data_IF_590816856741
#
_entry.id   IF_590816856741
#
_cell.length_a   1.000
_cell.length_b   1.000
_cell.length_c   1.000
_cell.angle_alpha   90.00
_cell.angle_beta   90.00
_cell.angle_gamma   90.00
#
_symmetry.space_group_name_H-M   'P 1'
#
loop_
_entity.id
_entity.type
_entity.pdbx_description
1 polymer ?
#
# COMPACT_ATOMS: atom_id res chain seq x y z
N UNK A 1 16.06 -8.48 3.57
CA UNK A 1 15.48 -9.39 3.28
C UNK A 1 16.59 -11.22 3.89
N UNK A 2 16.18 -11.89 4.51
CA UNK A 2 17.04 -12.64 4.56
C UNK A 2 18.25 -13.11 3.10
N UNK A 3 18.09 -13.18 1.81
CA UNK A 3 18.20 -13.50 0.87
C UNK A 3 18.12 -12.94 -0.39
N UNK A 4 17.10 -13.24 -1.38
CA UNK A 4 16.51 -12.24 -2.43
C UNK A 4 15.66 -12.23 -2.07
N UNK A 5 14.80 -10.87 -2.92
CA UNK A 5 14.04 -10.08 -3.01
C UNK A 5 13.54 -9.72 -4.17
N UNK A 6 12.62 -9.32 -5.00
CA UNK A 6 12.21 -8.58 -6.00
C UNK A 6 10.73 -7.35 -5.69
N UNK A 7 10.68 -6.23 -5.82
CA UNK A 7 9.78 -5.11 -5.35
C UNK A 7 9.21 -4.35 -6.50
N UNK A 8 7.46 -4.75 -6.50
CA UNK A 8 6.82 -4.36 -7.50
C UNK A 8 5.76 -3.42 -6.84
N UNK A 9 5.43 -2.66 -7.65
CA UNK A 9 4.31 -1.59 -7.70
C UNK A 9 3.39 -1.93 -9.05
N UNK A 10 2.20 -2.32 -8.30
CA UNK A 10 0.80 -2.64 -9.33
C UNK A 10 -0.44 -1.30 -9.24
N UNK A 11 -1.37 -1.42 -9.91
CA UNK A 11 -3.03 -0.73 -9.92
C UNK A 11 -3.80 -2.02 -9.27
N UNK A 12 -3.44 -3.02 -9.52
CA UNK A 12 -4.31 -4.55 -9.03
C UNK A 12 -3.35 -5.06 -8.35
N UNK A 13 -4.21 -5.32 -7.06
CA UNK A 13 -3.81 -6.72 -6.10
C UNK A 13 -3.78 -8.31 -6.96
N UNK A 14 -4.09 -8.70 -8.09
CA UNK A 14 -3.90 -9.48 -8.98
C UNK A 14 -3.07 -9.98 -9.67
N UNK A 15 -2.29 -8.66 -9.91
CA UNK A 15 -0.74 -8.54 -10.86
C UNK A 15 0.30 -7.96 -10.02
N UNK A 16 1.49 -8.71 -10.71
CA UNK A 16 3.32 -8.03 -10.27
C UNK A 16 2.74 -6.57 -10.03
N UNK A 17 2.62 -5.89 -11.11
CA UNK A 17 3.21 -4.48 -11.28
C UNK A 17 4.68 -4.66 -11.71
N UNK A 18 4.81 -2.74 -11.90
CA UNK A 18 6.36 -3.11 -12.39
C UNK A 18 7.14 -3.05 -11.40
N UNK A 19 8.45 -3.25 -11.68
CA UNK A 19 9.57 -3.73 -11.03
C UNK A 19 9.87 -2.15 -10.12
N UNK A 20 9.90 -2.09 -9.25
CA UNK A 20 11.02 -1.26 -8.44
C UNK A 20 11.95 -1.56 -7.91
N UNK A 21 12.70 -2.75 -7.91
CA UNK A 21 13.94 -2.80 -7.21
C UNK A 21 13.98 -4.07 -6.72
N UNK A 22 15.23 -4.96 -6.83
CA UNK A 22 15.98 -6.12 -6.75
C UNK A 22 16.74 -6.10 -5.85
N UNK A 23 16.85 -7.46 -5.29
CA UNK A 23 18.22 -7.98 -4.58
C UNK A 23 18.28 -9.43 -5.11
N UNK A 24 19.37 -10.11 -5.99
CA UNK A 24 19.15 -11.52 -6.27
C UNK A 24 20.78 -11.76 -5.94
N UNK A 25 20.52 -12.84 -4.86
CA UNK A 25 22.00 -13.08 -4.21
C UNK A 25 21.95 -15.01 -4.65
N UNK A 26 22.99 -15.12 -5.57
CA UNK A 26 22.83 -15.99 -6.78
C UNK A 26 24.19 -16.64 -5.71
N UNK A 27 24.43 -18.33 -5.43
CA UNK A 27 24.98 -18.79 -5.12
C UNK A 27 24.79 -19.10 -3.23
N UNK A 28 25.75 -19.80 -2.50
CA UNK A 28 25.92 -20.51 -1.46
C UNK A 28 26.37 -18.83 -0.07
N UNK A 29 26.53 -17.98 -0.65
CA UNK A 29 26.66 -16.64 0.27
C UNK A 29 25.83 -16.10 0.62
N UNK A 30 25.15 -16.80 1.78
CA UNK A 30 24.02 -15.98 2.77
C UNK A 30 24.06 -14.49 3.07
N UNK A 31 23.89 -14.11 2.26
CA UNK A 31 24.12 -12.49 2.30
C UNK A 31 23.51 -11.46 2.61
N UNK A 32 23.30 -12.05 4.31
CA UNK A 32 22.17 -11.08 4.98
C UNK A 32 23.12 -9.89 6.18
N UNK A 33 22.98 -8.79 5.97
CA UNK A 33 21.91 -7.86 5.59
C UNK A 33 21.97 -6.87 4.13
N UNK A 34 21.58 -7.43 3.02
CA UNK A 34 21.66 -5.97 2.56
C UNK A 34 19.66 -5.66 2.60
N UNK A 35 20.19 -3.87 2.50
CA UNK A 35 19.33 -3.56 2.48
C UNK A 35 19.05 -2.25 1.46
N UNK A 36 17.91 -1.96 0.73
CA UNK A 36 18.11 -1.05 -0.62
C UNK A 36 16.91 -0.34 -0.29
N UNK A 37 17.53 0.77 -0.93
CA UNK A 37 16.32 2.13 -0.74
C UNK A 37 15.94 2.32 -2.49
N UNK A 38 14.60 2.51 -2.69
CA UNK A 38 14.24 2.69 -4.21
C UNK A 38 13.04 3.70 -3.69
N UNK A 39 12.95 4.96 -4.54
CA UNK A 39 11.64 5.59 -4.97
C UNK A 39 11.58 5.89 -6.33
N UNK A 40 9.80 5.44 -6.39
CA UNK A 40 8.91 5.17 -7.21
C UNK A 40 7.89 6.40 -6.97
N UNK A 41 7.11 6.76 -8.79
CA UNK A 41 6.17 7.14 -8.43
C UNK A 41 4.84 6.18 -8.54
N UNK A 42 3.77 7.19 -7.50
CA UNK A 42 2.06 6.27 -7.76
C UNK A 42 1.63 6.11 -8.76
N UNK A 43 0.84 5.36 -9.12
CA UNK A 43 0.35 5.19 -10.37
C UNK A 43 -1.34 5.99 -9.57
N UNK A 44 -1.84 6.92 -10.77
CA UNK A 44 -3.28 7.11 -10.21
C UNK A 44 -4.04 6.38 -9.35
N UNK A 45 -5.06 7.28 -8.41
CA UNK A 45 -5.79 5.93 -7.57
C UNK A 45 -5.57 4.94 -6.78
N UNK A 46 -5.73 3.70 -6.70
CA UNK A 46 -4.95 2.59 -5.85
C UNK A 46 -3.88 1.80 -6.10
N UNK A 47 -3.06 1.80 -5.41
CA UNK A 47 -1.81 0.87 -5.41
C UNK A 47 -1.70 0.09 -5.07
N UNK A 48 -0.70 -1.20 -4.78
CA UNK A 48 -0.19 -1.88 -4.30
C UNK A 48 1.24 -2.36 -4.49
N UNK A 49 1.45 -2.49 -3.42
CA UNK A 49 3.06 -2.68 -3.22
C UNK A 49 3.01 -4.39 -3.09
N UNK A 50 3.42 -4.91 -4.06
CA UNK A 50 4.24 -6.18 -4.05
C UNK A 50 5.61 -6.72 -3.45
N UNK A 51 5.89 -7.60 -2.64
CA UNK A 51 7.50 -7.70 -2.64
C UNK A 51 7.27 -9.44 -2.59
N UNK A 52 7.79 -9.84 -3.72
CA UNK A 52 7.96 -11.34 -3.46
C UNK A 52 9.57 -11.72 -3.04
N UNK A 53 9.50 -12.63 -2.41
CA UNK A 53 10.55 -13.29 -1.48
C UNK A 53 10.98 -14.46 -1.82
N UNK A 54 12.38 -14.98 -2.24
CA UNK A 54 12.94 -15.97 -2.03
C UNK A 54 13.84 -16.25 -0.86
N UNK A 55 13.38 -17.67 -0.19
CA UNK A 55 14.50 -18.10 0.74
C UNK A 55 14.91 -19.22 0.48
N UNK A 56 15.82 -19.44 0.47
CA UNK A 56 17.28 -20.05 -0.05
C UNK A 56 18.01 -20.85 1.06
N UNK A 57 17.42 -20.75 2.37
CA UNK A 57 17.89 -21.68 3.34
C UNK A 57 17.83 -21.17 4.83
N UNK A 58 18.24 -21.88 5.71
CA UNK A 58 18.41 -20.82 7.60
C UNK A 58 16.69 -19.97 7.40
N UNK A 59 16.96 -19.43 8.17
CA UNK A 59 15.71 -18.37 8.86
C UNK A 59 14.96 -17.16 7.30
N UNK A 60 14.01 -17.04 7.62
CA UNK A 60 13.77 -16.12 6.81
C UNK A 60 13.24 -15.30 7.60
N UNK A 61 13.12 -13.95 6.47
CA UNK A 61 12.27 -12.73 6.92
C UNK A 61 12.45 -11.61 5.98
N UNK A 62 11.23 -10.57 6.11
CA UNK A 62 10.99 -9.29 5.23
C UNK A 62 10.98 -8.63 6.55
N UNK A 63 11.77 -7.38 6.68
CA UNK A 63 11.59 -6.28 7.05
C UNK A 63 11.45 -4.84 6.19
N UNK A 64 11.05 -4.30 6.52
CA UNK A 64 10.83 -2.83 5.46
C UNK A 64 10.31 -1.64 6.31
N UNK A 65 10.76 -0.66 5.88
CA UNK A 65 10.40 0.79 6.03
C UNK A 65 9.61 1.67 4.68
N UNK A 66 8.87 1.89 4.62
CA UNK A 66 7.59 2.57 3.67
C UNK A 66 7.06 4.09 4.01
N UNK A 67 7.71 5.20 3.04
CA UNK A 67 7.35 6.68 3.39
C UNK A 67 6.40 6.61 1.84
N UNK A 68 5.59 7.42 2.39
CA UNK A 68 4.84 8.51 0.98
C UNK A 68 5.05 9.90 1.10
N UNK A 69 5.60 10.59 0.04
CA UNK A 69 6.06 12.14 -0.04
C UNK A 69 4.54 12.83 -0.29
N UNK A 70 3.56 12.10 -1.03
CA UNK A 70 2.37 12.87 -1.58
C UNK A 70 0.96 12.01 -0.56
N UNK A 71 0.59 13.81 -0.01
CA UNK A 71 -0.70 13.47 0.82
C UNK A 71 -1.28 13.39 0.29
N UNK A 72 -2.07 12.99 -0.86
CA UNK A 72 -3.28 12.72 -1.37
C UNK A 72 -3.27 11.23 -1.47
N UNK A 73 -2.47 10.25 -0.70
CA UNK A 73 -2.14 8.60 -0.74
C UNK A 73 -2.07 8.25 0.97
N UNK A 74 -2.30 7.43 1.25
CA UNK A 74 -2.41 6.87 2.67
C UNK A 74 -1.94 5.41 2.21
N UNK A 75 -1.15 4.46 3.11
CA UNK A 75 -0.61 3.29 3.49
C UNK A 75 -2.11 2.57 4.02
N UNK A 76 -1.97 1.40 4.24
CA UNK A 76 -3.31 0.74 4.89
C UNK A 76 -3.47 0.57 6.50
N UNK A 77 -2.68 1.66 7.32
CA UNK A 77 -2.52 1.92 8.41
C UNK A 77 -3.36 2.97 9.00
N UNK A 78 -3.60 3.64 7.41
CA UNK A 78 -4.18 4.99 7.67
C UNK A 78 -3.65 6.45 7.25
N UNK A 79 -1.67 6.06 7.59
CA UNK A 79 -0.55 6.80 7.83
C UNK A 79 0.25 6.92 6.42
N UNK A 80 1.25 8.24 6.54
CA UNK A 80 1.78 8.01 5.42
C UNK A 80 3.23 7.40 5.58
N UNK A 81 3.27 6.66 6.50
CA UNK A 81 4.57 5.76 6.44
C UNK A 81 3.90 4.57 7.29
N UNK A 82 4.72 3.20 6.83
CA UNK A 82 4.48 1.81 6.88
C UNK A 82 6.05 0.89 7.35
N UNK A 83 5.40 0.66 8.87
CA UNK A 83 6.75 -1.02 8.54
C UNK A 83 6.30 -1.69 8.66
N UNK A 84 7.01 -2.72 7.68
CA UNK A 84 6.35 -4.40 7.91
C UNK A 84 5.72 -4.80 9.29
N UNK A 85 4.32 -5.28 9.17
CA UNK A 85 3.83 -6.09 10.82
C UNK A 85 2.86 -7.00 10.23
N UNK A 86 2.27 -7.74 10.79
CA UNK A 86 1.25 -8.38 10.58
C UNK A 86 -0.02 -7.97 10.28
N UNK A 87 -0.54 -6.97 10.53
CA UNK A 87 -2.16 -6.53 10.31
C UNK A 87 -2.89 -5.29 9.17
N UNK A 88 -1.65 -5.19 8.36
CA UNK A 88 -1.28 -4.30 7.31
C UNK A 88 -0.79 -4.87 5.71
N UNK A 89 0.00 -5.94 5.84
CA UNK A 89 0.29 -6.74 4.77
C UNK A 89 -0.39 -7.93 4.96
N UNK A 90 -0.54 -8.57 3.87
CA UNK A 90 -0.84 -10.21 3.23
C UNK A 90 0.18 -10.76 2.71
N UNK A 91 -0.16 -12.31 2.98
CA UNK A 91 0.88 -12.90 2.43
C UNK A 91 0.42 -14.33 2.06
N UNK A 92 1.27 -14.75 0.65
CA UNK A 92 0.73 -16.55 0.31
C UNK A 92 1.78 -17.10 0.13
N UNK A 93 1.96 -18.00 -0.12
CA UNK A 93 3.08 -19.35 -0.82
C UNK A 93 2.86 -19.86 -1.90
N UNK A 94 1.39 -19.53 -2.57
CA UNK A 94 0.63 -20.50 -3.71
C UNK A 94 0.91 -19.49 -4.87
N UNK A 95 0.95 -19.82 -5.43
CA UNK A 95 1.03 -19.15 -7.41
C UNK A 95 0.18 -19.98 -7.94
N UNK A 96 -1.11 -20.05 -8.48
CA UNK A 96 -2.21 -20.91 -8.97
C UNK A 96 -1.59 -21.59 -10.26
N UNK A 97 -0.28 -20.65 -10.71
CA UNK A 97 0.31 -21.25 -12.01
C UNK A 97 1.47 -21.22 -12.05
N UNK A 98 2.49 -21.85 -12.09
CA UNK A 98 4.29 -21.23 -12.66
C UNK A 98 4.02 -19.45 -13.27
N UNK A 99 4.95 -18.84 -12.39
CA UNK A 99 5.03 -17.34 -13.54
C UNK A 99 4.27 -16.54 -13.05
N UNK A 100 2.34 -16.93 -12.38
CA UNK A 100 1.17 -16.07 -12.12
C UNK A 100 1.81 -15.72 -10.92
N UNK A 101 0.57 -14.23 -10.59
CA UNK A 101 0.84 -13.97 -9.15
C UNK A 101 -0.67 -13.64 -8.90
N UNK A 102 -1.30 -14.95 -7.54
CA UNK A 102 -1.83 -14.76 -6.90
C UNK A 102 -1.81 -13.99 -5.67
N UNK A 103 -3.36 -13.23 -5.82
CA UNK A 103 -3.62 -12.16 -4.40
C UNK A 103 -3.25 -12.65 -3.34
N UNK A 104 -2.70 -11.80 -2.78
CA UNK A 104 -2.07 -12.54 -0.70
C UNK A 104 -3.41 -12.20 -0.29
N UNK A 105 -3.98 -13.20 0.21
CA UNK A 105 -4.99 -13.22 1.95
C UNK A 105 -4.31 -13.46 2.95
N UNK A 106 -3.29 -14.48 3.12
CA UNK A 106 -2.91 -14.88 4.44
C UNK A 106 -2.06 -13.87 5.17
N UNK A 107 -2.98 -13.56 6.82
CA UNK A 107 -2.11 -12.74 7.61
C UNK A 107 -0.67 -13.15 8.06
N UNK A 108 0.63 -12.65 7.47
CA UNK A 108 2.17 -13.12 7.97
C UNK A 108 2.34 -13.39 8.95
N UNK A 109 3.05 -14.13 9.20
CA UNK A 109 3.20 -14.83 10.70
C UNK A 109 4.54 -13.67 11.40
N UNK A 110 4.99 -12.71 12.20
CA UNK A 110 5.66 -12.03 12.47
C UNK A 110 6.97 -12.45 13.45
N UNK A 111 8.08 -12.70 13.64
CA UNK A 111 9.63 -13.07 14.02
C UNK A 111 10.21 -12.53 15.28
N UNK A 112 9.56 -10.85 15.27
CA UNK A 112 10.24 -9.68 16.33
C UNK A 112 9.88 -8.70 15.56
N UNK A 113 10.32 -7.81 16.18
CA UNK A 113 10.94 -6.17 15.83
C UNK A 113 12.56 -5.96 15.25
N UNK A 114 12.48 -5.34 14.56
CA UNK A 114 13.36 -4.95 14.11
C UNK A 114 14.65 -4.84 15.14
N UNK A 115 15.85 -5.53 15.48
CA UNK A 115 17.07 -5.76 16.10
C UNK A 115 17.17 -6.91 16.78
N UNK A 116 16.44 -8.30 16.63
CA UNK A 116 15.85 -9.37 16.80
C UNK A 116 17.04 -10.44 16.32
N UNK A 117 17.41 -11.39 17.29
CA UNK A 117 18.51 -12.61 16.63
C UNK A 117 17.08 -13.46 15.95
N UNK A 118 17.96 -13.71 14.39
CA UNK A 118 19.24 -13.75 14.30
C UNK A 118 19.52 -12.64 13.67
N UNK A 119 18.88 -12.02 12.94
CA UNK A 119 19.01 -10.74 11.71
C UNK A 119 19.56 -9.58 12.53
N UNK A 120 19.50 -8.96 14.23
CA UNK A 120 19.80 -7.90 14.50
C UNK A 120 19.35 -6.63 13.62
N UNK A 121 20.04 -5.31 14.44
CA UNK A 121 19.34 -4.13 14.17
C UNK A 121 19.53 -3.92 12.76
N UNK A 122 18.79 -3.60 11.79
CA UNK A 122 18.65 -2.87 10.36
C UNK A 122 18.46 -1.42 10.52
N UNK A 123 19.47 -0.61 9.90
CA UNK A 123 19.19 1.29 9.75
C UNK A 123 17.84 1.53 9.17
N UNK A 124 16.79 1.04 9.29
CA UNK A 124 15.85 1.29 8.92
C UNK A 124 15.27 2.54 9.89
N UNK A 125 14.03 3.20 8.62
CA UNK A 125 13.37 4.61 9.72
C UNK A 125 12.23 4.33 10.28
N UNK A 126 11.72 2.66 10.61
CA UNK A 126 10.50 2.45 11.23
C UNK A 126 11.07 1.66 12.24
N UNK A 127 12.13 1.59 13.60
CA UNK A 127 12.39 0.66 14.46
C UNK A 127 11.43 -0.03 15.00
N UNK A 128 9.98 0.51 14.90
CA UNK A 128 9.27 -1.05 15.26
C UNK A 128 8.84 -2.33 14.25
N UNK A 129 8.98 -1.82 13.22
CA UNK A 129 8.68 -2.44 12.23
C UNK A 129 9.48 -4.07 12.44
N UNK A 130 8.51 -5.38 11.76
CA UNK A 130 8.33 -6.71 12.36
C UNK A 130 9.54 -7.16 11.46
N UNK A 131 10.30 -8.19 11.77
CA UNK A 131 10.02 -9.09 10.45
C UNK A 131 9.12 -10.49 10.22
N UNK A 132 8.75 -9.91 9.02
CA UNK A 132 7.63 -11.06 8.56
C UNK A 132 7.73 -12.09 7.71
N UNK A 133 6.90 -12.82 7.94
CA UNK A 133 7.33 -14.48 6.33
C UNK A 133 6.12 -14.91 6.45
N UNK A 134 5.68 -15.96 5.68
CA UNK A 134 4.50 -16.86 5.74
C UNK A 134 4.31 -17.73 6.55
N UNK A 135 3.62 -18.45 6.93
CA UNK A 135 3.55 -19.34 8.22
C UNK A 135 3.64 -20.61 8.28
N UNK A 136 3.97 -20.92 6.94
CA UNK A 136 3.73 -22.36 6.12
C UNK A 136 4.89 -23.48 6.63
N UNK A 137 6.03 -23.12 7.28
CA UNK A 137 6.58 -23.93 7.74
C UNK A 137 7.51 -23.25 8.92
N UNK A 138 8.26 -23.17 9.87
CA UNK A 138 8.44 -22.44 10.56
C UNK A 138 10.24 -22.12 10.49
N UNK A 139 10.27 -20.91 11.04
CA UNK A 139 11.62 -20.20 11.40
C UNK A 139 13.06 -20.79 11.12
N UNK A 140 13.05 -22.21 10.35
CA UNK A 140 14.19 -22.90 10.16
C UNK A 140 13.65 -23.25 9.03
N UNK A 141 14.37 -23.41 7.49
CA UNK A 141 14.87 -23.74 7.01
C UNK A 141 14.66 -24.75 5.40
N UNK A 142 13.29 -24.26 4.80
CA UNK A 142 12.73 -24.75 3.67
C UNK A 142 12.79 -23.85 2.47
N UNK A 143 13.89 -23.69 1.95
CA UNK A 143 13.70 -23.71 0.24
C UNK A 143 12.40 -23.12 -0.32
N UNK A 144 11.86 -21.55 -0.17
CA UNK A 144 10.56 -21.21 -0.81
C UNK A 144 10.10 -19.77 -0.85
N UNK A 145 9.36 -19.41 -1.83
CA UNK A 145 8.94 -18.38 -2.61
C UNK A 145 7.94 -17.53 -1.76
N UNK A 146 7.72 -16.31 -1.05
CA UNK A 146 6.46 -15.74 -1.04
C UNK A 146 5.84 -14.72 -1.40
N UNK A 147 4.98 -14.11 -1.41
CA UNK A 147 4.44 -13.18 -1.69
C UNK A 147 3.67 -12.16 -1.07
N UNK A 148 4.07 -11.15 -0.74
CA UNK A 148 3.23 -10.02 0.40
C UNK A 148 2.72 -9.01 -0.67
N UNK A 149 1.93 -8.60 -0.05
CA UNK A 149 1.31 -7.45 -0.80
C UNK A 149 0.56 -6.32 0.37
N UNK A 150 0.89 -4.92 0.11
CA UNK A 150 0.23 -4.26 0.95
C UNK A 150 -0.67 -3.14 -0.12
N UNK A 151 -1.94 -2.54 0.09
CA UNK A 151 -2.74 -1.82 -0.14
C UNK A 151 -2.32 0.16 0.00
N UNK A 152 -1.95 0.70 -1.08
CA UNK A 152 -2.10 2.50 -0.71
C UNK A 152 -3.02 3.14 -1.77
N UNK A 153 -4.01 3.58 -0.90
CA UNK A 153 -4.90 4.38 -1.01
C UNK A 153 -4.79 5.72 -1.19
N UNK A 154 -5.59 6.03 -2.66
CA UNK A 154 -5.69 7.54 -2.75
C UNK A 154 -6.43 7.77 -1.63
N UNK A 155 -6.16 8.99 -1.02
CA UNK A 155 -7.36 9.99 0.14
C UNK A 155 -8.84 10.10 -0.81
N UNK A 156 -9.79 9.90 -0.39
CA UNK A 156 -11.51 10.12 -1.15
C UNK A 156 -10.93 11.52 -0.95
N UNK A 157 -11.18 12.12 -2.39
CA UNK A 157 -11.45 13.55 -1.83
C UNK A 157 -12.52 13.97 -0.94
N UNK A 158 -12.40 14.84 0.03
CA UNK A 158 -13.10 15.06 0.88
C UNK A 158 -15.07 15.79 0.03
N UNK A 159 -15.58 15.33 0.40
CA UNK A 159 -17.35 14.93 -0.20
C UNK A 159 -16.92 16.75 -0.29
N UNK A 160 -17.16 17.04 -1.91
CA UNK A 160 -17.44 18.45 -2.15
C UNK A 160 -18.44 19.50 -1.59
N UNK A 161 -17.66 20.48 -0.59
CA UNK A 161 -19.01 20.88 0.48
C UNK A 161 -19.66 21.24 -0.97
N UNK A 162 -21.28 21.32 -0.05
CA UNK A 162 -22.20 20.90 -0.77
C UNK A 162 -22.50 22.70 -1.49
N UNK A 163 -21.84 23.46 -1.75
CA UNK A 163 -21.58 24.73 -2.59
C UNK A 163 -21.94 24.29 -3.86
N UNK A 164 -22.06 23.35 -4.34
CA UNK A 164 -23.30 23.15 -5.68
C UNK A 164 -24.48 23.21 -5.29
N UNK A 165 -25.05 23.11 -3.46
CA UNK A 165 -26.18 22.53 -3.59
C UNK A 165 -27.07 23.97 -2.94
N UNK A 166 -25.84 24.82 -2.63
CA UNK A 166 -25.70 26.32 -1.86
C UNK A 166 -25.94 27.15 -3.33
N UNK A 167 -25.62 26.79 -4.70
CA UNK A 167 -25.26 27.60 -5.62
C UNK A 167 -26.77 27.21 -6.07
N UNK A 168 -27.06 26.03 -6.69
CA UNK A 168 -28.19 25.69 -6.74
C UNK A 168 -29.85 26.39 -6.09
N UNK A 169 -29.54 26.54 -5.01
CA UNK A 169 -30.59 26.97 -3.75
C UNK A 169 -30.80 28.45 -3.98
N UNK A 170 -29.40 28.85 -4.20
CA UNK A 170 -29.37 30.38 -4.38
C UNK A 170 -30.19 30.93 -5.35
N UNK A 171 -29.59 30.42 -6.43
CA UNK A 171 -30.06 30.61 -7.70
C UNK A 171 -31.38 30.32 -7.61
N UNK A 172 -32.58 29.28 -7.31
CA UNK A 172 -33.88 29.47 -7.53
C UNK A 172 -34.12 30.44 -6.54
N UNK A 173 -33.97 30.78 -5.31
CA UNK A 173 -34.37 31.74 -4.56
C UNK A 173 -34.42 33.39 -5.44
N UNK A 174 -33.30 33.82 -5.86
CA UNK A 174 -33.10 34.94 -6.66
C UNK A 174 -34.12 34.52 -7.93
N UNK A 175 -34.21 33.52 -8.47
CA UNK A 175 -35.68 33.71 -9.95
C UNK A 175 -36.41 33.58 -9.19
N UNK A 176 -37.37 33.31 -7.98
CA UNK A 176 -38.81 33.13 -7.28
C UNK A 176 -38.73 34.85 -6.65
N UNK A 177 -37.84 35.32 -6.32
CA UNK A 177 -37.74 36.63 -6.26
C UNK A 177 -38.11 37.62 -7.00
N UNK A 178 -37.58 37.60 -8.50
CA UNK A 178 -37.55 37.95 -9.52
C UNK A 178 -39.12 37.69 -10.46
N UNK A 179 -39.72 36.59 -9.98
CA UNK A 179 -41.01 36.39 -10.31
C UNK A 179 -42.09 36.81 -9.79
N UNK A 180 -41.44 37.29 -8.53
CA UNK A 180 -43.11 37.68 -7.73
C UNK A 180 -42.48 39.33 -8.03
N UNK A 181 -41.81 40.05 -8.42
CA UNK A 181 -41.75 41.30 -8.91
C UNK A 181 -42.00 41.77 -10.11
N UNK A 182 -42.41 40.62 -11.15
CA UNK A 182 -42.70 41.51 -12.58
C UNK A 182 -44.30 41.24 -12.60
N UNK A 183 -45.10 40.85 -11.60
CA UNK A 183 -46.50 40.34 -11.39
C UNK A 183 -47.04 41.28 -11.30
N UNK A 184 -46.54 42.23 -10.45
CA UNK A 184 -47.45 43.59 -9.97
C UNK A 184 -47.52 44.88 -11.01
N UNK A 185 -46.76 44.44 -11.99
CA UNK A 185 -47.04 46.01 -13.10
C UNK A 185 -48.35 46.52 -13.78
N UNK A 186 -49.30 45.80 -13.75
CA UNK A 186 -50.63 45.49 -14.65
C UNK A 186 -51.66 45.56 -14.16
N UNK A 187 -51.88 46.62 -13.06
CA UNK A 187 -53.10 47.34 -12.34
C UNK A 187 -53.14 48.84 -12.25
N UNK A 188 -53.04 49.51 -12.89
CA UNK A 188 -53.44 50.83 -13.48
C UNK A 188 -53.49 51.76 -14.47
N UNK A 189 -54.46 51.81 -15.65
CA UNK A 189 -54.41 52.95 -16.72
C UNK A 189 -56.04 52.30 -17.33
N UNK A 190 -57.03 52.91 -16.59
CA UNK A 190 -57.96 53.41 -17.37
C UNK A 190 -58.41 54.63 -18.58
#
# INVERSE_FOLDING_TARGET
>A
MDNSFAVYLSSADNVLGNLVGQVYTEGVNYSWPTTITNTVALNSGTNYLHVVGTNVGGPAGFLGSFQLTDAGYKFSNGGSTLGTNTTNWTVTNSQPNPGTFATPTVTPTSYGVNGIAPWGGMGIQQPTAQWIWSNDTGANGGFNTVYFSTKISANSPAPEPSTYALMGIGGLLIAFRMKNKAGMGSAFAA
#
